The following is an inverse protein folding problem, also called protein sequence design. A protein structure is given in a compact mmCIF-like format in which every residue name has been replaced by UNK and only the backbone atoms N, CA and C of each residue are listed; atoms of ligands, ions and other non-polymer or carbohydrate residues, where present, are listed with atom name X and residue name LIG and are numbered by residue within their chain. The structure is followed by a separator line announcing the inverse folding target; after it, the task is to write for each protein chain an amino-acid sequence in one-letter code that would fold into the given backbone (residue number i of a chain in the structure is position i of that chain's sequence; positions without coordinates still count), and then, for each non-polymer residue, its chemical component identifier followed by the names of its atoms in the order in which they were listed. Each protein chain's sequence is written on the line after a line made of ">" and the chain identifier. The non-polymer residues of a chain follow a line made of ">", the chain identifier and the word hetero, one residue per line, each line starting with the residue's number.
data_IF_477156066642
#
_entry.id   IF_477156066642
#
_cell.length_a   1.000
_cell.length_b   1.000
_cell.length_c   1.000
_cell.angle_alpha   90.00
_cell.angle_beta   90.00
_cell.angle_gamma   90.00
#
_symmetry.space_group_name_H-M   'P 1'
#
loop_
_entity.id
_entity.type
_entity.pdbx_description
1 polymer ?
#
# COMPACT_ATOMS: atom_id res chain seq x y z
N UNK A 1 5.47 -31.99 -51.17
CA UNK A 1 5.38 -32.59 -50.08
C UNK A 1 6.38 -32.00 -48.91
N UNK A 2 7.68 -31.65 -49.27
CA UNK A 2 8.48 -31.12 -48.44
C UNK A 2 7.95 -29.37 -47.74
N UNK A 3 7.66 -29.03 -48.55
CA UNK A 3 6.99 -27.79 -48.75
C UNK A 3 5.93 -27.53 -47.49
N UNK A 4 4.96 -28.37 -47.32
CA UNK A 4 3.49 -28.44 -46.20
C UNK A 4 4.34 -28.72 -44.76
N UNK A 5 5.41 -29.80 -44.60
CA UNK A 5 6.31 -30.20 -43.62
C UNK A 5 6.76 -28.76 -43.18
N UNK A 6 7.62 -28.25 -43.62
CA UNK A 6 8.17 -26.53 -43.35
C UNK A 6 7.31 -25.91 -43.07
N UNK A 7 6.74 -25.59 -43.43
CA UNK A 7 5.30 -24.58 -43.51
C UNK A 7 4.65 -24.85 -42.16
N UNK A 8 4.35 -26.22 -41.83
CA UNK A 8 4.23 -26.56 -40.52
C UNK A 8 4.85 -26.20 -39.27
N UNK A 9 6.04 -26.67 -39.37
CA UNK A 9 7.09 -26.33 -38.15
C UNK A 9 7.23 -24.81 -38.32
N UNK A 10 7.13 -24.31 -38.90
CA UNK A 10 7.21 -23.17 -39.19
C UNK A 10 6.10 -22.10 -37.99
N UNK A 11 4.95 -22.58 -38.55
CA UNK A 11 3.68 -22.36 -38.10
C UNK A 11 3.61 -22.79 -36.26
N UNK A 12 3.98 -23.76 -35.79
CA UNK A 12 4.29 -24.48 -34.38
C UNK A 12 4.68 -23.84 -33.57
N UNK A 13 6.00 -23.47 -34.26
CA UNK A 13 6.79 -22.55 -34.17
C UNK A 13 6.70 -20.77 -33.52
N UNK A 14 5.66 -20.42 -34.42
CA UNK A 14 5.44 -18.80 -33.93
C UNK A 14 4.10 -19.04 -32.84
N UNK A 15 3.70 -20.05 -32.84
CA UNK A 15 2.46 -20.69 -31.59
C UNK A 15 3.25 -20.21 -30.42
N UNK A 16 4.87 -20.83 -30.26
CA UNK A 16 5.15 -21.55 -29.19
C UNK A 16 6.08 -19.73 -28.59
N UNK A 17 5.87 -18.99 -29.28
CA UNK A 17 6.40 -17.93 -29.22
C UNK A 17 5.54 -16.70 -28.34
N UNK A 18 4.27 -16.93 -28.83
CA UNK A 18 3.13 -15.67 -27.91
C UNK A 18 2.51 -15.75 -26.69
N UNK A 19 3.33 -17.36 -25.63
CA UNK A 19 3.28 -17.79 -24.52
C UNK A 19 4.01 -16.70 -23.31
N UNK A 20 4.93 -15.49 -23.63
CA UNK A 20 5.60 -14.80 -22.63
C UNK A 20 5.14 -13.60 -22.83
N UNK A 21 3.94 -12.94 -22.76
CA UNK A 21 3.44 -12.14 -22.05
C UNK A 21 3.51 -11.91 -20.58
N UNK A 22 4.37 -11.67 -19.68
CA UNK A 22 4.23 -11.45 -18.67
C UNK A 22 3.43 -10.13 -18.63
N UNK A 23 1.89 -10.43 -17.84
CA UNK A 23 1.11 -8.96 -17.39
C UNK A 23 2.17 -8.50 -16.38
N UNK A 24 2.75 -7.87 -16.63
CA UNK A 24 2.90 -7.16 -15.33
C UNK A 24 2.03 -6.52 -15.40
N UNK A 25 0.85 -6.62 -14.36
CA UNK A 25 -0.14 -6.59 -13.44
C UNK A 25 0.67 -5.10 -12.73
N UNK A 26 -0.41 -3.60 -13.10
CA UNK A 26 0.25 -2.82 -12.65
C UNK A 26 -0.15 -2.39 -11.23
N UNK A 27 0.43 -3.46 -10.18
CA UNK A 27 -0.09 -3.45 -9.21
C UNK A 27 0.10 -2.23 -8.58
N UNK A 28 -1.29 -1.47 -8.05
CA UNK A 28 -1.68 -0.71 -7.14
C UNK A 28 -1.03 -0.48 -5.92
N UNK A 29 0.09 0.86 -6.02
CA UNK A 29 1.32 1.25 -4.55
C UNK A 29 0.07 1.66 -3.64
N UNK A 30 0.52 1.15 -2.30
CA UNK A 30 0.00 1.51 -1.15
C UNK A 30 1.13 2.07 -0.33
N UNK A 31 1.23 3.21 0.04
CA UNK A 31 2.87 3.65 1.16
C UNK A 31 1.74 3.92 2.69
N UNK A 32 2.02 3.10 3.93
CA UNK A 32 2.02 3.10 4.82
C UNK A 32 2.79 3.90 5.73
N UNK A 33 2.26 5.09 5.91
CA UNK A 33 3.11 4.95 7.19
C UNK A 33 2.97 5.04 9.08
N UNK A 34 4.00 4.92 9.40
CA UNK A 34 4.05 4.83 10.59
C UNK A 34 4.96 5.18 12.06
N UNK A 35 4.39 5.26 13.07
CA UNK A 35 5.26 6.18 13.71
C UNK A 35 6.04 4.48 14.54
N UNK A 36 7.20 4.57 14.95
CA UNK A 36 8.02 3.39 15.96
C UNK A 36 7.25 3.31 17.32
N UNK A 37 6.02 3.00 16.99
CA UNK A 37 5.42 2.46 18.28
C UNK A 37 4.60 0.58 18.18
N UNK A 38 4.82 -0.04 19.05
CA UNK A 38 4.57 -1.43 19.08
C UNK A 38 3.29 -1.76 17.99
N UNK A 39 1.78 -0.88 18.52
CA UNK A 39 0.84 -1.05 17.91
C UNK A 39 1.09 -0.41 16.44
N UNK A 40 1.44 0.49 16.36
CA UNK A 40 1.19 1.35 14.89
C UNK A 40 2.42 0.58 13.77
N UNK A 41 3.25 -0.30 14.23
CA UNK A 41 4.38 -1.33 14.01
C UNK A 41 3.11 -2.51 13.60
N UNK A 42 2.72 -3.14 14.72
CA UNK A 42 1.77 -4.39 14.46
C UNK A 42 0.82 -4.34 13.49
N UNK A 43 -0.03 -3.46 13.62
CA UNK A 43 -1.35 -2.81 12.68
C UNK A 43 -0.34 -2.61 10.78
N UNK A 44 0.39 -1.79 10.72
CA UNK A 44 0.77 -1.63 9.22
C UNK A 44 1.18 -2.51 9.10
N UNK A 45 2.24 -4.00 9.72
CA UNK A 45 2.54 -5.26 9.08
C UNK A 45 1.28 -6.14 8.89
N UNK A 46 0.01 -5.91 9.71
CA UNK A 46 -1.08 -6.80 9.45
C UNK A 46 -1.77 -5.90 7.93
N UNK A 47 -1.71 -4.78 7.89
CA UNK A 47 -2.45 -4.16 7.13
C UNK A 47 -1.65 -4.42 5.49
N UNK A 48 -0.06 -4.18 5.65
CA UNK A 48 0.60 -4.47 4.77
C UNK A 48 0.45 -6.10 3.78
N UNK A 49 0.33 -7.04 4.72
CA UNK A 49 -0.33 -8.65 4.46
C UNK A 49 -1.70 -8.31 3.88
N UNK A 50 -2.36 -8.22 4.53
CA UNK A 50 -3.63 -7.59 3.99
C UNK A 50 -3.80 -7.45 2.63
N UNK A 51 -3.18 -6.26 2.46
CA UNK A 51 -3.42 -5.34 0.86
C UNK A 51 -2.45 -6.35 -0.25
N UNK A 52 -1.26 -6.70 0.67
CA UNK A 52 -0.53 -7.85 -0.83
C UNK A 52 -1.15 -8.86 -1.37
N UNK A 53 -1.90 -9.67 -0.30
CA UNK A 53 -2.65 -10.82 -0.18
C UNK A 53 -4.05 -10.43 -1.63
N UNK A 54 -4.34 -9.02 -1.52
CA UNK A 54 -5.37 -8.37 -2.57
C UNK A 54 -4.58 -7.58 -3.60
N UNK A 55 -3.33 -8.18 -3.87
CA UNK A 55 -2.92 -7.78 -4.91
C UNK A 55 -1.88 -6.18 -5.09
N UNK A 56 -2.20 -5.47 -4.12
CA UNK A 56 -1.35 -4.73 -3.89
C UNK A 56 0.63 -4.76 -3.62
N UNK A 57 1.02 -3.57 -4.25
CA UNK A 57 2.36 -3.24 -3.46
C UNK A 57 2.37 -2.71 -2.15
N UNK A 58 3.00 -3.07 -1.34
CA UNK A 58 3.00 -2.03 -0.33
C UNK A 58 4.27 -1.57 0.30
N UNK A 59 4.39 -0.52 0.60
CA UNK A 59 5.35 0.05 1.28
C UNK A 59 5.40 0.91 2.24
N UNK A 60 6.33 0.12 3.77
CA UNK A 60 6.08 0.64 5.06
C UNK A 60 7.16 1.74 5.07
N UNK A 61 6.85 2.90 5.60
CA UNK A 61 7.49 4.41 5.94
C UNK A 61 7.51 4.58 7.50
N UNK A 62 8.41 4.32 7.72
CA UNK A 62 8.32 4.19 9.32
C UNK A 62 9.08 6.08 9.33
N UNK A 63 8.34 6.82 10.47
CA UNK A 63 8.49 8.10 10.74
C UNK A 63 8.28 8.52 12.05
N UNK A 64 8.91 10.07 12.12
CA UNK A 64 7.93 10.22 13.50
C UNK A 64 6.60 11.36 13.07
N UNK A 65 5.96 11.70 13.87
CA UNK A 65 4.71 11.86 13.76
C UNK A 65 4.42 13.62 12.97
N UNK A 66 5.70 14.40 12.96
CA UNK A 66 5.33 15.87 12.01
C UNK A 66 5.75 15.02 10.83
N UNK A 67 6.64 14.20 10.44
CA UNK A 67 7.34 13.74 9.12
C UNK A 67 5.45 13.20 8.17
N UNK A 68 5.15 12.46 9.24
CA UNK A 68 4.04 11.34 8.73
C UNK A 68 3.05 12.51 8.43
N UNK A 69 2.01 13.13 9.10
CA UNK A 69 1.26 14.31 8.73
C UNK A 69 2.22 15.26 7.71
N UNK A 70 2.97 16.03 7.72
CA UNK A 70 3.69 16.43 6.68
C UNK A 70 3.30 15.14 5.05
N UNK A 71 3.53 14.02 5.37
CA UNK A 71 4.39 13.20 4.21
C UNK A 71 2.47 13.60 3.63
N UNK A 72 1.56 12.73 4.40
CA UNK A 72 -0.10 12.26 4.49
C UNK A 72 -0.48 13.64 4.00
N UNK A 73 -0.54 14.76 3.76
CA UNK A 73 -0.73 16.07 3.70
C UNK A 73 -0.23 16.17 2.15
N UNK A 74 0.61 16.32 1.49
CA UNK A 74 1.90 16.21 0.72
C UNK A 74 1.31 14.93 -0.33
N UNK A 75 0.53 14.17 0.00
CA UNK A 75 0.09 12.71 -0.76
C UNK A 75 1.15 12.19 -1.08
N UNK A 76 2.54 11.99 -0.28
CA UNK A 76 3.45 10.89 -0.68
C UNK A 76 3.42 10.12 0.13
N UNK A 77 2.22 9.84 1.53
CA UNK A 77 1.82 8.44 1.95
C UNK A 77 0.17 8.81 2.08
N UNK A 78 0.11 7.33 2.28
CA UNK A 78 -1.16 7.34 1.27
C UNK A 78 -1.91 6.78 2.30
N UNK A 79 -1.63 6.23 3.92
CA UNK A 79 -2.58 5.69 4.71
C UNK A 79 -1.53 5.95 6.39
N UNK A 80 -2.04 6.28 7.06
CA UNK A 80 -2.10 6.39 8.74
C UNK A 80 -2.34 5.56 9.38
N UNK A 81 -2.46 4.40 10.21
CA UNK A 81 -3.92 3.76 10.87
C UNK A 81 -3.40 3.77 12.53
N UNK A 82 -2.27 4.41 13.12
CA UNK A 82 -2.42 4.83 14.24
C UNK A 82 -2.52 5.96 15.03
N UNK A 83 -3.70 6.64 14.23
CA UNK A 83 -3.73 8.13 14.46
C UNK A 83 -4.62 8.52 15.73
N UNK A 84 -4.30 8.70 17.24
CA UNK A 84 -4.27 8.69 18.46
C UNK A 84 -5.42 10.13 18.29
N UNK A 85 -6.73 10.23 18.19
CA UNK A 85 -7.65 11.35 17.72
C UNK A 85 -8.77 11.06 18.96
N UNK A 86 -9.02 12.31 19.16
CA UNK A 86 -8.78 13.64 18.58
C UNK A 86 -8.04 14.33 20.01
N UNK A 87 -7.49 13.80 20.98
CA UNK A 87 -6.64 14.59 21.87
C UNK A 87 -5.39 14.64 21.34
N UNK A 88 -4.98 13.34 21.67
CA UNK A 88 -2.77 13.13 21.66
C UNK A 88 -2.30 14.03 20.05
N UNK A 89 -3.25 13.70 19.17
CA UNK A 89 -2.61 14.31 17.73
C UNK A 89 -3.67 15.41 17.27
N UNK A 90 -4.30 16.25 18.24
CA UNK A 90 -5.16 17.37 18.24
C UNK A 90 -4.46 18.23 17.10
N UNK A 91 -3.41 19.09 17.64
CA UNK A 91 -2.71 20.05 16.62
C UNK A 91 -2.06 19.55 15.52
N UNK A 92 -1.51 18.43 15.02
CA UNK A 92 -1.27 17.98 13.52
C UNK A 92 -2.57 17.95 12.93
N UNK A 93 -4.26 17.60 13.66
CA UNK A 93 -5.46 17.64 12.74
C UNK A 93 -5.88 19.07 12.43
N UNK A 94 -5.19 19.88 13.03
CA UNK A 94 -5.82 21.20 13.27
C UNK A 94 -4.87 21.64 11.89
N UNK A 95 -3.77 21.23 11.87
CA UNK A 95 -2.71 21.76 10.76
C UNK A 95 -3.17 21.48 9.58
N UNK A 96 -3.09 20.11 9.54
CA UNK A 96 -2.95 19.13 8.31
C UNK A 96 -4.50 18.08 8.00
N UNK A 97 -5.96 18.76 9.24
CA UNK A 97 -6.87 17.97 8.62
C UNK A 97 -8.00 17.93 7.44
N UNK A 98 -7.83 19.55 7.03
CA UNK A 98 -8.66 19.87 5.83
C UNK A 98 -7.97 18.80 4.30
N UNK A 99 -6.38 18.65 4.56
CA UNK A 99 -6.08 17.83 3.22
C UNK A 99 -6.03 16.64 3.87
N UNK A 100 -6.56 15.88 4.75
CA UNK A 100 -7.09 14.41 5.26
C UNK A 100 -8.22 13.80 5.20
N UNK A 101 -8.55 12.68 4.76
CA UNK A 101 -9.79 11.99 5.06
C UNK A 101 -9.64 11.08 6.43
N UNK A 102 -10.29 11.23 7.13
CA UNK A 102 -10.98 10.09 8.42
C UNK A 102 -11.88 8.73 7.50
N UNK A 103 -11.40 8.23 7.78
CA UNK A 103 -11.83 6.37 7.64
C UNK A 103 -12.62 5.87 7.78
N UNK A 104 -12.11 6.28 9.50
CA UNK A 104 -12.87 5.36 10.57
C UNK A 104 -11.49 5.61 11.62
N UNK A 105 -12.68 4.84 12.57
CA UNK A 105 -12.08 4.42 14.08
C UNK A 105 -11.32 2.92 13.88
N UNK A 106 -10.71 2.83 14.10
CA UNK A 106 -9.91 1.09 13.99
C UNK A 106 -9.87 0.75 15.65
N UNK A 107 -10.06 1.46 16.87
CA UNK A 107 -10.01 0.78 17.76
C UNK A 107 -10.42 2.24 19.17
N UNK A 108 -11.90 2.19 18.96
CA UNK A 108 -12.31 3.08 19.88
C UNK A 108 -11.85 2.78 21.48
N UNK A 109 -11.62 2.09 22.02
CA UNK A 109 -11.58 2.04 23.44
C UNK A 109 -10.48 2.16 23.97
N UNK A 110 -9.56 2.93 22.83
CA UNK A 110 -8.35 3.29 23.78
C UNK A 110 -7.89 4.52 24.62
N UNK A 111 -6.94 4.66 25.68
CA UNK A 111 -7.16 4.96 26.87
C UNK A 111 -5.64 5.52 27.04
N UNK A 112 -5.33 6.67 27.61
CA UNK A 112 -3.72 6.82 28.08
C UNK A 112 -4.29 6.61 29.52
N UNK A 113 -3.09 5.39 30.03
CA UNK A 113 -3.59 5.33 31.20
C UNK A 113 -1.74 6.26 32.35
N UNK A 114 -2.18 6.24 32.89
CA UNK A 114 -0.94 6.73 33.99
C UNK A 114 -0.73 5.84 34.90
#
# INVERSE_FOLDING_TARGET
>A
MRIYKLVGIVLSALLLLVSCTNSDVDKKKVKIAYANWLEGIAMSHLAKVVLEEQGYEVELQNADLAPIFVSMSGKKSDVFLDAWLPITMKDYLNQYGDSLEFLGEVYGEARVGL
#
